data_IF_049610276369
#
_entry.id   IF_049610276369
#
_cell.length_a   1.000
_cell.length_b   1.000
_cell.length_c   1.000
_cell.angle_alpha   90.00
_cell.angle_beta   90.00
_cell.angle_gamma   90.00
#
_symmetry.space_group_name_H-M   'P 1'
#
loop_
_entity.id
_entity.type
_entity.pdbx_description
1 polymer ?
#
# COMPACT_ATOMS: atom_id res chain seq x y z
N UNK A 1 -31.22 -0.76 21.48
CA UNK A 1 -30.05 -0.49 20.66
C UNK A 1 -28.91 0.05 21.14
N UNK A 2 -27.75 -0.60 21.13
CA UNK A 2 -26.32 -0.54 21.52
C UNK A 2 -25.50 0.18 20.36
N UNK A 3 -25.37 1.38 20.48
CA UNK A 3 -24.79 1.92 19.58
C UNK A 3 -22.98 1.47 19.75
N UNK A 4 -23.23 0.80 18.19
CA UNK A 4 -21.54 0.29 17.98
C UNK A 4 -20.69 1.74 18.17
N UNK A 5 -20.06 1.93 19.40
CA UNK A 5 -18.79 2.87 19.18
C UNK A 5 -17.80 2.39 18.01
N UNK A 6 -17.93 3.15 16.82
CA UNK A 6 -16.91 3.21 15.69
C UNK A 6 -15.57 3.28 16.23
N UNK A 7 -14.62 2.26 16.81
CA UNK A 7 -13.47 2.30 16.66
C UNK A 7 -12.23 2.19 15.19
N UNK A 8 -11.23 2.97 15.39
CA UNK A 8 -10.59 3.40 14.60
C UNK A 8 -10.07 2.27 14.39
N UNK A 9 -9.41 1.28 13.18
CA UNK A 9 -8.52 0.96 12.90
C UNK A 9 -7.65 0.73 13.88
N UNK A 10 -6.65 0.13 14.12
CA UNK A 10 -5.28 0.09 14.03
C UNK A 10 -4.25 0.90 13.30
N UNK A 11 -3.20 1.32 13.44
CA UNK A 11 -2.45 2.01 12.70
C UNK A 11 -2.64 3.70 12.92
N UNK A 12 -2.03 4.40 11.98
CA UNK A 12 -2.03 5.85 11.46
C UNK A 12 -3.17 5.89 10.52
N UNK A 13 -4.13 6.99 10.75
CA UNK A 13 -5.25 7.06 9.72
C UNK A 13 -4.82 8.66 9.27
N UNK A 14 -4.55 9.56 8.12
CA UNK A 14 -4.63 9.98 7.14
C UNK A 14 -5.83 10.54 6.84
N UNK A 15 -6.42 11.11 6.86
CA UNK A 15 -7.93 11.61 6.36
C UNK A 15 -7.35 12.97 5.32
N UNK A 16 -7.67 13.20 4.20
CA UNK A 16 -7.92 13.93 3.36
C UNK A 16 -8.65 14.00 2.62
N UNK A 17 -8.91 15.51 2.11
CA UNK A 17 -10.32 15.38 1.30
C UNK A 17 -10.41 15.44 -0.21
N UNK A 18 -9.16 15.71 -0.63
CA UNK A 18 -8.82 15.82 -1.77
C UNK A 18 -7.93 14.71 -2.34
N UNK A 19 -8.25 13.88 -3.42
CA UNK A 19 -7.66 12.62 -3.96
C UNK A 19 -6.43 13.13 -4.04
N UNK A 20 -6.22 13.91 -4.97
CA UNK A 20 -4.62 14.40 -5.23
C UNK A 20 -3.61 14.61 -4.47
N UNK A 21 -4.34 15.35 -3.08
CA UNK A 21 -3.40 15.53 -1.66
C UNK A 21 -2.94 14.30 -1.21
N UNK A 22 -4.35 13.25 -1.23
CA UNK A 22 -4.19 11.98 -0.72
C UNK A 22 -2.98 11.34 -0.88
N UNK A 23 -3.52 11.53 -2.17
CA UNK A 23 -2.13 10.26 -3.00
C UNK A 23 -0.82 10.72 -3.23
N UNK A 24 -0.63 12.25 -3.30
CA UNK A 24 0.83 12.87 -2.71
C UNK A 24 1.47 12.10 -1.07
N UNK A 25 0.22 12.67 -0.25
CA UNK A 25 0.96 12.04 1.09
C UNK A 25 1.32 10.80 0.68
N UNK A 26 0.18 9.68 0.17
CA UNK A 26 1.15 8.19 0.33
C UNK A 26 2.02 8.05 -0.22
N UNK A 27 2.45 8.94 -1.76
CA UNK A 27 3.56 8.71 -2.51
C UNK A 27 4.69 9.11 -1.48
N UNK A 28 4.69 10.28 -0.72
CA UNK A 28 6.01 10.54 -0.43
C UNK A 28 6.18 9.53 1.27
N UNK A 29 5.29 8.96 1.98
CA UNK A 29 5.36 8.04 2.54
C UNK A 29 6.56 6.49 1.83
N UNK A 30 5.16 5.93 0.99
CA UNK A 30 6.23 5.34 0.12
C UNK A 30 7.80 5.49 -0.55
N UNK A 31 7.44 6.83 -0.82
CA UNK A 31 8.95 6.99 -1.09
C UNK A 31 10.26 7.29 0.03
N UNK A 32 9.66 7.87 0.81
CA UNK A 32 10.68 7.79 2.34
C UNK A 32 11.06 6.47 2.73
N UNK A 33 9.62 5.41 2.52
CA UNK A 33 10.32 3.65 3.18
C UNK A 33 11.43 3.35 2.11
N UNK A 34 10.84 3.65 0.83
CA UNK A 34 11.95 2.88 -0.45
C UNK A 34 13.45 3.64 0.21
N UNK A 35 13.22 5.04 -0.07
CA UNK A 35 15.11 5.75 0.03
C UNK A 35 15.38 4.74 1.07
N UNK A 36 14.44 5.13 2.50
CA UNK A 36 15.36 4.70 3.92
C UNK A 36 15.80 2.84 3.86
N UNK A 37 14.93 2.00 2.90
CA UNK A 37 14.93 0.87 2.75
C UNK A 37 16.96 0.50 2.03
N UNK A 38 16.51 1.40 0.80
CA UNK A 38 17.95 1.32 -0.08
C UNK A 38 18.72 1.54 0.40
N UNK A 39 19.25 2.51 1.31
CA UNK A 39 19.96 3.04 2.48
C UNK A 39 20.64 1.85 2.97
N UNK A 40 20.07 1.34 3.75
CA UNK A 40 19.95 0.47 5.01
C UNK A 40 20.36 -0.97 4.51
N UNK A 41 19.25 -1.66 3.46
CA UNK A 41 19.89 -2.98 3.55
C UNK A 41 20.12 -3.10 1.72
N UNK A 42 19.92 -2.02 1.04
CA UNK A 42 20.96 -1.90 -0.38
C UNK A 42 19.65 -2.00 -1.63
N UNK A 43 18.28 -2.53 -0.89
CA UNK A 43 17.47 -3.12 -2.14
C UNK A 43 15.85 -2.52 -1.22
N UNK A 44 14.91 -1.90 -2.27
CA UNK A 44 13.81 -1.88 -1.41
C UNK A 44 12.36 -3.18 -2.31
N UNK A 45 11.92 -3.85 -1.33
CA UNK A 45 11.10 -4.84 -1.48
C UNK A 45 9.61 -4.42 -1.13
N UNK A 46 9.00 -3.90 -2.64
CA UNK A 46 7.72 -3.57 -2.60
C UNK A 46 6.49 -4.54 -3.09
N UNK A 47 5.73 -4.47 -2.37
CA UNK A 47 4.53 -5.34 -3.38
C UNK A 47 3.24 -4.36 -3.33
N UNK A 48 2.27 -4.86 -4.27
CA UNK A 48 1.62 -4.17 -5.07
C UNK A 48 0.34 -4.93 -5.20
N UNK A 49 -0.67 -4.64 -4.39
CA UNK A 49 -2.07 -4.70 -4.93
C UNK A 49 -2.56 -4.22 -5.62
N UNK A 50 -3.97 -4.79 -6.37
CA UNK A 50 -4.54 -4.04 -7.75
C UNK A 50 -6.13 -3.23 -7.40
N UNK A 51 -6.46 -2.14 -8.00
CA UNK A 51 -7.63 -1.80 -8.04
C UNK A 51 -7.63 -0.37 -8.68
N UNK A 52 -8.63 -0.32 -9.66
CA UNK A 52 -9.18 0.93 -9.99
C UNK A 52 -8.05 2.61 -9.45
N UNK A 53 -8.41 2.27 -8.12
CA UNK A 53 -7.91 3.75 -7.24
C UNK A 53 -6.73 3.87 -7.18
N UNK A 54 -6.09 2.41 -7.18
CA UNK A 54 -4.34 2.22 -7.48
C UNK A 54 -4.05 2.19 -8.37
N UNK A 55 -4.25 2.12 -9.53
CA UNK A 55 -4.03 2.42 -10.97
C UNK A 55 -3.49 3.62 -10.99
N UNK A 56 -4.41 4.47 -10.57
CA UNK A 56 -4.19 6.01 -10.38
C UNK A 56 -3.45 6.33 -9.74
N UNK A 57 -3.22 5.61 -8.66
CA UNK A 57 -1.83 6.01 -7.73
C UNK A 57 -1.09 5.64 -8.11
N UNK A 58 -0.78 4.48 -9.03
CA UNK A 58 0.32 4.10 -9.85
C UNK A 58 0.57 4.91 -10.75
N UNK A 59 -0.04 5.31 -11.64
CA UNK A 59 0.09 6.20 -12.88
C UNK A 59 0.81 7.63 -12.23
N UNK A 60 0.17 8.31 -10.58
CA UNK A 60 0.76 9.48 -10.81
C UNK A 60 2.44 8.85 -10.05
N UNK A 61 2.47 7.92 -9.84
CA UNK A 61 4.06 7.64 -9.49
C UNK A 61 4.82 7.49 -10.70
N UNK A 62 4.63 7.33 -11.61
CA UNK A 62 5.12 7.60 -13.16
C UNK A 62 5.33 8.48 -13.87
N UNK A 63 4.18 9.70 -13.65
CA UNK A 63 3.81 10.39 -14.21
C UNK A 63 4.72 11.52 -13.73
N UNK A 64 4.10 11.87 -12.14
CA UNK A 64 4.52 12.83 -11.60
C UNK A 64 6.37 13.14 -11.61
N UNK A 65 7.33 13.96 -12.00
CA UNK A 65 8.61 14.14 -12.26
C UNK A 65 9.22 14.41 -10.52
N UNK A 66 8.48 14.32 -9.34
CA UNK A 66 8.61 14.64 -8.27
C UNK A 66 8.73 13.03 -7.16
N UNK A 67 7.96 12.13 -8.27
CA UNK A 67 7.91 10.77 -8.07
C UNK A 67 8.87 9.73 -9.00
N UNK A 68 8.93 10.72 -9.91
CA UNK A 68 10.01 9.73 -10.49
C UNK A 68 11.47 9.40 -9.80
N UNK A 69 11.55 10.30 -8.49
CA UNK A 69 12.56 10.13 -8.14
C UNK A 69 12.57 8.25 -7.25
N UNK A 70 12.07 7.72 -7.42
CA UNK A 70 12.09 6.48 -6.78
C UNK A 70 13.16 5.73 -7.05
N UNK A 71 13.69 5.01 -6.11
CA UNK A 71 15.04 4.20 -6.81
C UNK A 71 14.45 2.89 -7.24
N UNK A 72 13.91 2.71 -8.53
CA UNK A 72 13.29 2.23 -8.88
C UNK A 72 14.76 0.57 -9.06
N UNK A 73 15.80 1.19 -10.00
CA UNK A 73 17.20 0.72 -10.01
C UNK A 73 17.39 -0.55 -9.08
N UNK A 74 17.34 0.04 -7.47
CA UNK A 74 17.10 -0.88 -6.49
C UNK A 74 15.86 -1.42 -5.69
N UNK A 75 14.88 -1.16 -6.82
CA UNK A 75 13.34 -1.98 -6.02
C UNK A 75 13.15 -2.70 -6.90
N UNK A 76 13.09 -4.09 -5.80
CA UNK A 76 12.35 -5.37 -6.17
C UNK A 76 10.61 -5.49 -6.02
N UNK A 77 10.38 -5.99 -7.11
CA UNK A 77 8.36 -5.29 -7.22
C UNK A 77 7.38 -6.77 -7.32
N UNK A 78 6.69 -7.74 -6.54
CA UNK A 78 6.14 -8.48 -6.35
C UNK A 78 4.32 -7.65 -6.43
N UNK A 79 3.62 -8.58 -7.36
CA UNK A 79 2.56 -8.47 -7.03
C UNK A 79 1.98 -9.41 -5.59
N UNK A 80 0.61 -9.08 -5.08
CA UNK A 80 0.29 -9.11 -3.74
C UNK A 80 -0.37 -10.76 -4.19
N UNK A 81 -1.07 -10.52 -4.87
CA UNK A 81 -1.61 -12.52 -5.45
C UNK A 81 -1.66 -12.27 -6.81
N UNK A 82 -2.15 -13.56 -7.21
CA UNK A 82 -1.93 -14.24 -8.62
C UNK A 82 -3.20 -13.66 -9.40
N UNK A 83 -3.51 -12.75 -10.23
CA UNK A 83 -4.80 -11.75 -10.51
C UNK A 83 -4.28 -10.92 -11.39
N UNK A 84 -4.88 -10.23 -11.53
CA UNK A 84 -4.68 -8.96 -12.11
C UNK A 84 -3.50 -8.18 -11.98
N UNK A 85 -2.58 -8.19 -12.94
CA UNK A 85 -1.18 -7.51 -13.26
C UNK A 85 -0.96 -6.06 -13.87
N UNK A 86 -2.00 -5.66 -14.61
CA UNK A 86 -1.91 -4.53 -15.00
C UNK A 86 -1.28 -3.37 -14.68
N UNK A 87 -1.42 -2.92 -13.40
CA UNK A 87 -0.46 -2.16 -12.31
C UNK A 87 0.65 -2.49 -12.43
N UNK A 88 0.79 -4.21 -12.18
CA UNK A 88 2.52 -4.40 -12.17
C UNK A 88 3.05 -4.29 -13.66
N UNK A 89 2.38 -4.76 -14.45
CA UNK A 89 3.12 -4.73 -15.58
C UNK A 89 3.53 -3.42 -15.95
N UNK A 90 2.58 -2.22 -15.89
CA UNK A 90 2.62 -0.85 -16.21
C UNK A 90 3.97 -0.45 -15.48
N UNK A 91 4.16 -0.53 -13.96
CA UNK A 91 5.19 0.22 -13.20
C UNK A 91 6.51 -0.70 -13.98
N UNK A 92 6.99 -2.10 -14.00
CA UNK A 92 7.83 -2.60 -14.41
C UNK A 92 8.48 -2.23 -15.67
N UNK A 93 7.41 -1.64 -17.26
CA UNK A 93 7.68 -1.69 -18.14
C UNK A 93 7.75 0.10 -17.84
N UNK A 94 7.69 0.92 -17.50
CA UNK A 94 7.49 2.45 -17.51
C UNK A 94 8.59 3.10 -16.48
N UNK A 95 8.65 2.00 -14.69
CA UNK A 95 9.95 2.86 -14.07
C UNK A 95 11.50 3.13 -14.44
N UNK A 96 11.75 2.19 -15.34
CA UNK A 96 12.82 2.04 -15.32
C UNK A 96 13.72 1.31 -14.87
N UNK A 97 13.17 0.17 -13.73
CA UNK A 97 13.72 -0.80 -13.31
C UNK A 97 14.47 -2.04 -14.36
N UNK A 98 15.52 -2.82 -13.99
CA UNK A 98 15.61 -3.86 -14.59
C UNK A 98 14.85 -4.90 -14.20
N UNK A 99 14.62 -5.56 -15.91
CA UNK A 99 13.18 -6.40 -15.90
C UNK A 99 13.57 -7.29 -14.93
N UNK A 100 14.75 -8.20 -14.34
CA UNK A 100 14.79 -9.20 -13.22
C UNK A 100 14.30 -8.69 -12.03
N UNK A 101 13.94 -7.14 -11.53
CA UNK A 101 13.54 -6.55 -10.84
C UNK A 101 12.18 -7.08 -10.28
N UNK A 102 11.41 -7.05 -11.62
CA UNK A 102 9.89 -7.70 -11.49
C UNK A 102 9.27 -8.79 -11.64
N UNK A 103 8.95 -9.66 -10.14
CA UNK A 103 9.29 -10.65 -10.07
C UNK A 103 7.35 -11.26 -10.21
N UNK A 104 7.77 -12.22 -10.89
CA UNK A 104 6.04 -12.84 -11.28
C UNK A 104 5.53 -13.84 -10.43
N UNK A 105 5.89 -13.89 -9.39
CA UNK A 105 5.40 -14.74 -8.20
C UNK A 105 4.69 -13.79 -7.16
N UNK A 106 3.85 -14.17 -6.85
CA UNK A 106 3.30 -13.51 -6.01
C UNK A 106 3.24 -13.34 -4.50
N UNK A 107 2.90 -12.62 -3.93
CA UNK A 107 3.95 -12.85 -2.43
C UNK A 107 2.97 -13.09 -1.43
N UNK A 108 1.96 -13.50 -1.40
CA UNK A 108 1.72 -14.15 -0.79
C UNK A 108 1.68 -15.67 -0.90
N UNK A 109 1.79 -16.39 -2.06
CA UNK A 109 2.38 -17.68 -2.25
C UNK A 109 3.92 -17.67 -1.64
N UNK A 110 4.47 -16.74 -1.69
CA UNK A 110 6.11 -16.61 -1.05
C UNK A 110 6.12 -16.73 0.41
N UNK A 111 4.93 -15.83 0.86
CA UNK A 111 4.97 -15.86 2.24
C UNK A 111 4.51 -16.93 2.93
N UNK A 112 3.77 -17.67 2.27
CA UNK A 112 3.63 -18.94 3.23
C UNK A 112 3.92 -20.48 2.76
N UNK A 113 4.95 -20.30 1.85
CA UNK A 113 5.92 -21.19 1.68
C UNK A 113 6.96 -21.44 2.15
N UNK A 114 6.64 -20.42 3.24
CA UNK A 114 8.05 -20.29 4.25
C UNK A 114 9.62 -20.01 3.90
N UNK A 115 9.07 -19.38 2.63
CA UNK A 115 10.34 -18.62 2.29
C UNK A 115 11.18 -17.39 2.84
N UNK A 116 12.47 -17.50 2.81
CA UNK A 116 12.87 -16.09 4.23
C UNK A 116 12.53 -14.70 3.37
N UNK A 117 11.39 -14.69 2.34
CA UNK A 117 11.71 -13.29 1.59
C UNK A 117 10.84 -12.13 2.95
N UNK A 118 11.69 -11.39 3.51
CA UNK A 118 10.54 -10.03 3.92
C UNK A 118 10.49 -8.81 2.74
N UNK A 119 9.16 -8.09 3.26
CA UNK A 119 8.86 -7.21 2.07
C UNK A 119 8.75 -6.36 2.66
N UNK A 120 9.59 -4.97 2.58
CA UNK A 120 9.61 -3.67 3.23
C UNK A 120 8.43 -2.76 3.30
N UNK A 121 7.36 -3.07 1.91
CA UNK A 121 6.50 -1.79 1.34
C UNK A 121 5.01 -2.50 1.20
N UNK A 122 3.87 -2.81 1.39
CA UNK A 122 2.98 -3.25 0.41
C UNK A 122 1.99 -1.98 0.15
N UNK A 123 1.72 -1.70 -0.85
CA UNK A 123 0.45 -0.97 -1.18
C UNK A 123 -0.71 -1.41 -1.35
N UNK A 124 -1.82 -1.09 -0.96
CA UNK A 124 -3.02 -2.20 -0.72
C UNK A 124 -4.38 -1.31 -0.70
N UNK A 125 -4.98 -1.87 -1.42
CA UNK A 125 -6.28 -1.62 -1.68
C UNK A 125 -7.37 -1.54 -0.48
N UNK A 126 -7.77 -1.58 0.00
CA UNK A 126 -8.93 -1.50 1.18
C UNK A 126 -9.70 -2.84 0.87
N UNK A 127 -10.26 -3.22 -0.02
CA UNK A 127 -10.61 -4.25 -0.49
C UNK A 127 -9.78 -5.49 -0.46
N UNK A 128 -8.59 -5.12 -0.37
CA UNK A 128 -7.58 -6.56 -0.27
C UNK A 128 -7.06 -6.90 1.07
N UNK A 129 -7.16 -5.84 2.31
CA UNK A 129 -7.17 -5.88 3.13
C UNK A 129 -7.20 -7.33 4.50
N UNK A 130 -8.41 -7.45 3.78
CA UNK A 130 -9.12 -8.87 4.11
C UNK A 130 -8.60 -10.38 3.53
N UNK A 131 -7.90 -10.06 2.49
CA UNK A 131 -7.33 -11.34 1.65
C UNK A 131 -6.13 -11.38 2.35
N UNK A 132 -5.06 -10.53 3.31
CA UNK A 132 -4.08 -10.47 3.29
C UNK A 132 -3.98 -11.45 5.03
N UNK A 133 -3.02 -12.33 4.96
CA UNK A 133 -2.82 -13.55 5.77
C UNK A 133 -1.56 -12.95 6.84
N UNK A 134 -2.28 -13.42 7.95
CA UNK A 134 -1.22 -13.48 8.73
C UNK A 134 0.21 -12.95 9.33
N UNK A 135 0.75 -14.33 7.90
CA UNK A 135 2.03 -14.62 7.58
C UNK A 135 2.52 -13.35 6.34
N UNK A 136 1.96 -13.11 5.85
CA UNK A 136 2.40 -12.20 4.78
C UNK A 136 2.67 -10.54 5.88
N UNK A 137 1.44 -10.58 6.49
CA UNK A 137 1.65 -8.97 7.41
C UNK A 137 2.83 -9.20 8.40
N UNK A 138 2.86 -10.38 8.78
CA UNK A 138 4.16 -10.62 9.53
C UNK A 138 5.70 -10.47 8.36
N UNK A 139 5.36 -10.66 7.20
CA UNK A 139 7.08 -10.70 6.45
C UNK A 139 7.21 -9.23 6.02
N UNK A 140 5.74 -8.29 6.09
CA UNK A 140 6.13 -6.76 5.38
C UNK A 140 6.35 -6.03 7.07
N UNK A 141 7.11 -5.21 6.57
CA UNK A 141 7.25 -4.06 7.32
C UNK A 141 6.50 -2.57 7.67
N UNK A 142 6.16 -2.54 6.06
CA UNK A 142 5.18 -1.43 6.32
C UNK A 142 3.79 -1.79 5.26
N UNK A 143 2.68 -1.89 6.04
CA UNK A 143 1.41 -1.53 5.10
C UNK A 143 0.74 -0.04 4.90
N UNK A 144 0.56 0.28 3.78
CA UNK A 144 0.30 1.66 3.10
C UNK A 144 -1.39 1.16 2.60
N UNK A 145 -2.17 1.28 3.40
CA UNK A 145 -3.90 1.15 2.82
C UNK A 145 -4.42 2.45 2.50
N UNK A 146 -4.71 2.68 0.76
CA UNK A 146 -5.18 3.83 0.29
C UNK A 146 -6.73 3.43 0.11
N UNK A 147 -7.61 3.95 0.98
CA UNK A 147 -9.23 3.39 1.02
C UNK A 147 -10.04 4.48 0.47
N UNK A 148 -10.85 4.45 -0.14
CA UNK A 148 -11.56 5.07 -0.72
C UNK A 148 -13.11 5.49 -0.05
N UNK A 149 -13.13 4.60 0.86
CA UNK A 149 -14.42 4.68 2.09
C UNK A 149 -14.26 4.21 3.29
N UNK A 150 -14.35 4.83 4.33
CA UNK A 150 -14.20 4.66 5.77
C UNK A 150 -15.26 3.93 6.08
N UNK A 151 -16.00 3.54 5.50
CA UNK A 151 -17.28 2.83 6.58
C UNK A 151 -16.30 1.22 6.04
N UNK A 152 -15.61 0.45 5.36
CA UNK A 152 -14.85 0.12 4.98
C UNK A 152 -13.97 -0.30 5.84
N UNK A 153 -13.36 1.07 6.37
CA UNK A 153 -12.24 1.42 6.96
C UNK A 153 -11.80 0.83 8.69
N UNK A 154 -13.67 1.18 8.99
CA UNK A 154 -14.11 0.69 10.51
C UNK A 154 -14.24 -0.47 10.45
N UNK A 155 -14.78 -1.43 9.06
CA UNK A 155 -15.08 -2.59 9.23
C UNK A 155 -13.98 -3.82 9.62
N UNK A 156 -12.98 -2.98 8.52
CA UNK A 156 -11.65 -3.84 7.93
C UNK A 156 -10.54 -3.90 9.82
N UNK A 157 -11.31 -3.66 10.76
CA UNK A 157 -10.74 -3.87 12.03
C UNK A 157 -10.26 -5.13 12.97
N UNK A 158 -9.73 -6.34 11.48
CA UNK A 158 -9.17 -7.19 11.86
C UNK A 158 -7.77 -7.41 11.25
N UNK A 159 -6.80 -6.19 11.16
CA UNK A 159 -5.85 -6.22 10.76
C UNK A 159 -4.85 -6.45 12.06
N UNK A 160 -3.79 -7.85 11.86
CA UNK A 160 -2.53 -7.63 12.68
C UNK A 160 -2.10 -6.60 13.43
N UNK A 161 -1.77 -6.56 15.01
CA UNK A 161 -0.57 -5.52 15.44
C UNK A 161 0.49 -5.70 14.25
N UNK A 162 0.24 -4.31 13.64
CA UNK A 162 1.76 -3.84 12.42
C UNK A 162 2.48 -2.80 13.05
N UNK A 163 3.73 -3.13 12.85
CA UNK A 163 4.73 -1.83 13.13
C UNK A 163 4.42 -0.26 12.83
N UNK A 164 4.16 -0.66 11.50
CA UNK A 164 3.88 0.58 10.56
C UNK A 164 2.69 0.37 9.57
N UNK A 165 1.49 0.62 9.92
CA UNK A 165 0.46 0.94 9.11
C UNK A 165 -0.26 2.05 8.84
N UNK A 166 -0.50 2.51 7.69
CA UNK A 166 -0.75 3.61 7.59
C UNK A 166 -1.90 3.58 6.48
N UNK A 167 -3.02 4.14 6.79
CA UNK A 167 -4.58 4.45 5.93
C UNK A 167 -4.48 5.60 5.40
N UNK A 168 -4.82 5.69 4.15
CA UNK A 168 -5.26 6.94 3.66
C UNK A 168 -6.92 6.82 3.28
N UNK A 169 -7.16 7.70 3.77
CA UNK A 169 -8.56 7.76 3.34
C UNK A 169 -9.57 9.21 3.27
N UNK A 170 -10.42 9.76 2.46
CA UNK A 170 -11.26 11.01 1.96
C UNK A 170 -11.24 11.27 3.12
N UNK A 171 -11.55 12.88 3.90
CA UNK A 171 -12.09 13.04 5.40
C UNK A 171 -13.76 12.89 5.16
N UNK A 172 -14.21 13.38 6.50
CA UNK A 172 -15.37 13.24 6.54
C UNK A 172 -15.99 14.51 7.10
N UNK A 173 -17.25 14.86 6.34
CA UNK A 173 -18.58 15.49 6.73
C UNK A 173 -18.44 15.34 8.24
N UNK A 174 -18.33 15.56 8.85
CA UNK A 174 -18.77 15.70 10.85
C UNK A 174 -20.42 16.01 10.43
N UNK A 175 -20.87 15.43 10.51
CA UNK A 175 -22.78 15.84 10.72
C UNK A 175 -22.34 16.38 12.13
N UNK A 176 -22.21 17.21 12.39
CA UNK A 176 -22.28 17.71 13.63
C UNK A 176 -22.57 19.68 13.32
N UNK A 177 -23.41 19.66 12.60
CA UNK A 177 -24.19 21.08 11.93
C UNK A 177 -25.65 20.78 11.66
N UNK A 178 -26.44 20.40 12.48
CA UNK A 178 -27.71 21.13 13.40
C UNK A 178 -27.58 22.25 14.04
N UNK A 179 -27.36 23.45 13.39
CA UNK A 179 -28.30 24.68 14.17
C UNK A 179 -29.37 24.90 14.92
#
# INVERSE_FOLDING_TARGET
MTEKQEQLPNGIVIAIECDDERLDRASRQLMSKAVNSVETTGEFKLVLSSSELLDRFYQQLMVDPDLRGMPWNATQLWKLTDGDDEAFQSIAFHSGMPEENAHQEDAISLSESKSEVSFDCAVLSINDVESITQTFAGSCSMLLVIADDRHKLVESAGLPEHEQLFWFTSTISLRGENL
#
